data_IF_750807456940
#
_entry.id   IF_750807456940
#
_cell.length_a   1.000
_cell.length_b   1.000
_cell.length_c   1.000
_cell.angle_alpha   90.00
_cell.angle_beta   90.00
_cell.angle_gamma   90.00
#
_symmetry.space_group_name_H-M   'P 1'
#
loop_
_entity.id
_entity.type
_entity.pdbx_description
1 polymer ?
#
# COMPACT_ATOMS: atom_id res chain seq x y z
N UNK A 1 -15.10 -10.54 -25.33
CA UNK A 1 -13.94 -9.86 -25.35
C UNK A 1 -12.96 -9.04 -23.82
N UNK A 2 -13.75 -9.13 -23.29
CA UNK A 2 -12.70 -9.40 -21.61
C UNK A 2 -12.19 -9.96 -21.32
N UNK A 3 -12.70 -11.49 -21.32
CA UNK A 3 -12.04 -12.89 -21.18
C UNK A 3 -10.55 -13.10 -22.04
N UNK A 4 -10.42 -12.47 -23.31
CA UNK A 4 -9.66 -12.65 -23.89
C UNK A 4 -8.26 -11.89 -23.82
N UNK A 5 -8.90 -10.24 -23.39
CA UNK A 5 -8.11 -9.47 -22.90
C UNK A 5 -7.12 -10.12 -21.36
N UNK A 6 -7.94 -10.43 -20.64
CA UNK A 6 -7.53 -10.63 -19.48
C UNK A 6 -6.88 -12.25 -19.65
N UNK A 7 -6.77 -13.23 -20.06
CA UNK A 7 -5.88 -14.07 -20.45
C UNK A 7 -4.58 -13.77 -21.24
N UNK A 8 -4.62 -12.46 -22.02
CA UNK A 8 -3.24 -12.13 -23.10
C UNK A 8 -2.85 -11.69 -21.91
N UNK A 9 -3.11 -10.37 -21.18
CA UNK A 9 -2.45 -9.80 -20.27
C UNK A 9 -1.69 -10.63 -19.01
N UNK A 10 -2.78 -11.68 -18.48
CA UNK A 10 -2.49 -12.43 -17.21
C UNK A 10 -0.66 -13.57 -18.15
N UNK A 11 -1.20 -13.95 -19.68
CA UNK A 11 -0.56 -14.60 -20.54
C UNK A 11 1.53 -13.65 -20.13
N UNK A 12 1.17 -12.60 -20.75
CA UNK A 12 2.00 -11.32 -21.04
C UNK A 12 3.08 -11.06 -19.76
N UNK A 13 2.27 -11.00 -18.78
CA UNK A 13 2.49 -10.99 -17.04
C UNK A 13 3.57 -12.15 -16.83
N UNK A 14 2.97 -13.12 -16.86
CA UNK A 14 3.90 -14.42 -16.47
C UNK A 14 5.09 -14.54 -17.27
N UNK A 15 5.36 -14.44 -18.25
CA UNK A 15 5.84 -14.21 -19.77
C UNK A 15 7.06 -13.32 -19.53
N UNK A 16 6.62 -11.68 -19.20
CA UNK A 16 7.49 -10.84 -19.25
C UNK A 16 7.99 -10.24 -17.97
N UNK A 17 7.23 -10.52 -16.82
CA UNK A 17 7.62 -9.44 -15.81
C UNK A 17 8.57 -9.98 -14.65
N UNK A 18 9.63 -9.38 -14.19
CA UNK A 18 10.44 -10.21 -13.47
C UNK A 18 10.09 -9.55 -11.84
N UNK A 19 11.11 -10.43 -11.30
CA UNK A 19 10.83 -9.82 -9.69
C UNK A 19 11.17 -8.55 -9.49
N UNK A 20 10.08 -8.01 -8.62
CA UNK A 20 10.66 -6.75 -8.13
C UNK A 20 11.68 -6.02 -7.79
N UNK A 21 12.58 -6.81 -7.25
CA UNK A 21 14.26 -6.10 -6.98
C UNK A 21 14.54 -6.02 -8.54
N UNK A 22 14.23 -6.81 -9.65
CA UNK A 22 14.97 -6.65 -10.77
C UNK A 22 14.73 -5.44 -11.80
N UNK A 23 13.12 -5.28 -11.60
CA UNK A 23 12.32 -4.09 -11.82
C UNK A 23 12.98 -2.50 -11.09
N UNK A 24 13.30 -2.58 -9.75
CA UNK A 24 14.05 -1.49 -9.58
C UNK A 24 15.74 -1.26 -9.77
N UNK A 25 16.47 -2.63 -9.97
CA UNK A 25 17.88 -2.13 -10.30
C UNK A 25 17.65 -1.90 -11.26
N UNK A 26 16.53 -2.50 -12.47
CA UNK A 26 16.53 -1.49 -13.86
C UNK A 26 16.36 -0.14 -13.92
N UNK A 27 15.08 0.34 -13.67
CA UNK A 27 14.76 1.45 -13.16
C UNK A 27 15.84 2.67 -12.49
N UNK A 28 17.01 1.82 -11.38
CA UNK A 28 17.66 2.98 -11.14
C UNK A 28 18.71 3.05 -11.87
N UNK A 29 18.89 2.25 -13.36
CA UNK A 29 19.96 2.54 -14.47
C UNK A 29 19.48 2.88 -15.11
N UNK A 30 17.70 3.01 -15.47
CA UNK A 30 17.88 3.97 -16.39
C UNK A 30 17.83 5.48 -15.84
N UNK A 31 17.10 5.75 -14.72
CA UNK A 31 17.16 6.95 -14.54
C UNK A 31 18.88 7.42 -14.28
N UNK A 32 19.71 6.60 -14.03
CA UNK A 32 21.11 7.33 -14.04
C UNK A 32 21.22 7.34 -15.42
N UNK A 33 21.03 6.62 -16.50
CA UNK A 33 21.27 6.98 -17.72
C UNK A 33 20.70 8.66 -18.45
N UNK A 34 19.79 8.52 -17.52
CA UNK A 34 19.05 9.92 -18.12
C UNK A 34 19.30 11.11 -16.70
N UNK A 35 19.61 10.91 -16.12
CA UNK A 35 20.22 12.02 -15.36
C UNK A 35 21.82 12.36 -16.22
N UNK A 36 22.27 11.42 -16.41
CA UNK A 36 23.27 12.08 -17.07
C UNK A 36 23.80 12.75 -18.69
N UNK A 37 22.73 11.93 -19.19
CA UNK A 37 22.15 12.65 -20.67
C UNK A 37 21.13 13.80 -20.93
N UNK A 38 20.44 13.97 -19.44
CA UNK A 38 19.37 15.16 -19.96
C UNK A 38 19.52 16.23 -19.27
N UNK A 39 20.76 16.11 -17.80
CA UNK A 39 21.08 17.22 -16.97
C UNK A 39 22.82 17.28 -17.40
N UNK A 40 23.24 18.56 -16.34
CA UNK A 40 24.21 18.69 -16.44
C UNK A 40 25.28 17.75 -15.71
N UNK A 41 24.72 17.14 -14.57
CA UNK A 41 25.19 16.22 -13.97
C UNK A 41 25.85 15.38 -14.33
N UNK A 42 27.10 15.05 -13.85
CA UNK A 42 28.14 14.36 -13.86
C UNK A 42 27.77 12.60 -13.67
N UNK A 43 28.50 11.23 -14.21
CA UNK A 43 28.31 10.28 -13.74
C UNK A 43 28.63 9.92 -12.23
N UNK A 44 29.74 10.56 -11.59
CA UNK A 44 30.24 10.82 -10.35
C UNK A 44 29.11 10.90 -9.70
N UNK A 45 28.21 12.96 -9.78
CA UNK A 45 27.81 12.94 -8.98
C UNK A 45 26.32 12.95 -8.68
N UNK A 46 26.10 11.53 -9.81
CA UNK A 46 24.66 11.29 -9.70
C UNK A 46 24.85 9.92 -9.19
N UNK A 47 26.15 8.93 -9.18
CA UNK A 47 26.33 8.08 -8.15
C UNK A 47 26.37 8.29 -6.47
N UNK A 48 27.01 9.55 -6.35
CA UNK A 48 27.07 9.99 -5.10
C UNK A 48 25.17 10.71 -4.49
N UNK A 49 24.78 10.90 -5.58
CA UNK A 49 23.54 11.64 -5.21
C UNK A 49 22.40 10.14 -4.99
N UNK A 50 22.54 9.22 -5.74
CA UNK A 50 21.92 7.59 -5.33
C UNK A 50 22.53 6.99 -4.10
N UNK A 51 23.85 7.50 -3.39
CA UNK A 51 24.45 6.97 -2.21
C UNK A 51 23.87 7.46 -1.25
N UNK A 52 23.76 9.01 -1.49
CA UNK A 52 23.29 10.11 -0.36
C UNK A 52 21.84 9.26 -0.39
N UNK A 53 20.64 9.18 -1.26
CA UNK A 53 19.07 9.39 -1.47
C UNK A 53 19.20 7.85 -0.73
N UNK A 54 20.15 7.07 -0.86
CA UNK A 54 19.75 5.47 -0.58
C UNK A 54 19.30 5.32 0.74
N UNK A 55 19.88 6.13 1.70
CA UNK A 55 19.70 6.11 3.56
C UNK A 55 18.79 7.10 3.72
N UNK A 56 17.99 7.68 3.03
CA UNK A 56 17.23 8.80 3.32
C UNK A 56 16.26 8.27 3.32
N UNK A 57 15.23 7.05 3.47
CA UNK A 57 14.13 6.85 3.79
C UNK A 57 14.34 5.49 4.87
N UNK A 58 15.57 5.20 5.69
CA UNK A 58 15.57 4.58 6.57
C UNK A 58 14.10 4.15 7.63
N UNK A 59 14.19 5.73 8.69
CA UNK A 59 13.30 5.75 9.30
C UNK A 59 11.26 5.04 8.67
N UNK A 60 11.26 5.54 7.39
CA UNK A 60 10.16 5.07 7.28
C UNK A 60 10.15 3.71 6.62
N UNK A 61 11.22 3.35 5.75
CA UNK A 61 11.42 1.79 5.54
C UNK A 61 11.17 0.80 7.05
N UNK A 62 11.45 1.27 8.64
CA UNK A 62 11.31 0.81 9.41
C UNK A 62 9.67 0.53 9.69
N UNK A 63 9.21 1.89 9.80
CA UNK A 63 7.83 1.92 10.09
C UNK A 63 7.05 1.28 8.53
N UNK A 64 7.56 0.72 7.99
CA UNK A 64 6.57 -0.43 6.99
C UNK A 64 6.78 -1.85 7.31
N UNK A 65 8.03 -2.19 7.71
CA UNK A 65 8.26 -3.37 7.82
C UNK A 65 7.62 -3.60 9.30
N UNK A 66 7.52 -2.57 10.19
CA UNK A 66 6.96 -3.05 11.25
C UNK A 66 5.30 -3.36 10.88
N UNK A 67 4.83 -2.41 10.25
CA UNK A 67 3.25 -2.31 10.06
C UNK A 67 3.20 -3.58 9.45
N UNK A 68 4.06 -4.20 8.49
CA UNK A 68 4.20 -5.60 7.78
C UNK A 68 4.10 -6.69 9.13
N UNK A 69 4.88 -6.75 9.71
CA UNK A 69 5.48 -7.52 11.04
C UNK A 69 4.56 -8.10 12.05
N UNK A 70 3.86 -6.69 12.30
CA UNK A 70 2.98 -6.56 13.41
C UNK A 70 1.66 -6.69 12.85
N UNK A 71 1.31 -5.99 11.96
CA UNK A 71 0.30 -6.49 10.99
C UNK A 71 0.10 -7.76 10.77
N UNK A 72 1.13 -8.75 10.57
CA UNK A 72 0.87 -10.61 10.59
C UNK A 72 0.94 -11.18 11.80
N UNK A 73 1.03 -10.34 12.17
CA UNK A 73 1.32 -10.96 13.94
C UNK A 73 0.16 -10.95 14.46
N UNK A 74 -0.56 -9.58 14.75
CA UNK A 74 -2.63 -9.31 14.82
C UNK A 74 -3.14 -10.46 14.24
N UNK A 75 -3.46 -10.57 13.21
CA UNK A 75 -4.16 -11.05 12.36
C UNK A 75 -3.94 -12.87 12.31
N UNK A 76 -2.83 -13.33 13.17
CA UNK A 76 -2.72 -14.63 13.47
C UNK A 76 -2.80 -14.90 14.84
N UNK A 77 -3.22 -13.94 16.04
CA UNK A 77 -3.85 -13.84 17.33
C UNK A 77 -5.28 -14.76 16.52
N UNK A 78 -5.21 -15.61 17.56
CA UNK A 78 -7.21 -16.43 18.34
C UNK A 78 -8.50 -15.15 17.85
N UNK A 79 -8.29 -14.00 18.66
CA UNK A 79 -9.74 -13.41 18.50
C UNK A 79 -9.83 -12.75 17.31
N UNK A 80 -8.60 -12.66 16.34
CA UNK A 80 -8.21 -11.59 15.17
C UNK A 80 -9.00 -12.48 14.14
N UNK A 81 -8.24 -13.60 14.04
CA UNK A 81 -8.70 -15.17 12.96
C UNK A 81 -9.88 -15.44 13.38
N UNK A 82 -10.51 -15.43 14.31
CA UNK A 82 -11.81 -15.66 14.55
C UNK A 82 -13.21 -15.19 13.87
N UNK A 83 -12.69 -13.47 14.37
CA UNK A 83 -13.53 -12.77 13.24
C UNK A 83 -13.50 -12.89 11.82
N UNK A 84 -11.92 -12.91 10.87
CA UNK A 84 -11.76 -13.42 9.88
C UNK A 84 -12.64 -14.36 9.62
N UNK A 85 -12.40 -15.08 10.05
CA UNK A 85 -12.99 -16.64 9.86
C UNK A 85 -14.84 -16.49 9.67
N UNK A 86 -14.91 -15.32 10.86
CA UNK A 86 -16.47 -15.30 10.87
C UNK A 86 -17.42 -14.42 9.83
N UNK A 87 -16.35 -13.27 9.13
CA UNK A 87 -16.48 -12.86 7.86
C UNK A 87 -16.69 -13.56 6.76
N UNK A 88 -15.42 -14.50 6.61
CA UNK A 88 -15.51 -15.60 5.48
C UNK A 88 -16.29 -16.47 5.21
N UNK A 89 -17.45 -16.87 6.24
CA UNK A 89 -18.72 -17.68 6.21
C UNK A 89 -19.60 -17.03 5.37
N UNK A 90 -19.67 -15.90 5.13
CA UNK A 90 -20.70 -14.78 4.34
C UNK A 90 -20.46 -15.16 2.50
N UNK A 91 -19.70 -15.59 2.33
CA UNK A 91 -19.12 -15.70 1.32
C UNK A 91 -20.01 -17.33 0.74
N UNK A 92 -20.36 -17.36 -0.20
CA UNK A 92 -21.35 -18.48 -0.70
C UNK A 92 -20.79 -18.36 -2.29
N UNK A 93 -20.49 -17.61 -3.08
CA UNK A 93 -20.03 -18.33 -4.43
C UNK A 93 -18.69 -17.13 -4.94
N UNK A 94 -18.21 -17.62 -5.98
CA UNK A 94 -16.79 -16.94 -6.06
C UNK A 94 -17.12 -15.59 -6.11
N UNK A 95 -18.03 -15.09 -7.22
CA UNK A 95 -18.44 -13.77 -7.77
C UNK A 95 -18.31 -13.18 -6.13
N UNK A 96 -19.27 -13.28 -5.11
CA UNK A 96 -19.63 -12.98 -4.25
C UNK A 96 -18.23 -12.45 -3.25
N UNK A 97 -17.45 -13.59 -3.32
CA UNK A 97 -16.45 -13.21 -2.71
C UNK A 97 -15.14 -12.30 -3.56
N UNK A 98 -15.76 -11.96 -4.38
CA UNK A 98 -14.97 -11.02 -4.99
C UNK A 98 -15.32 -9.91 -4.94
N UNK A 99 -16.34 -9.33 -4.85
CA UNK A 99 -17.22 -8.34 -5.10
C UNK A 99 -16.85 -7.93 -3.21
N UNK A 100 -17.00 -8.76 -2.38
CA UNK A 100 -17.07 -8.81 -1.26
C UNK A 100 -15.73 -8.54 -0.36
N UNK A 101 -14.30 -9.04 -1.14
CA UNK A 101 -12.99 -8.88 -0.43
C UNK A 101 -12.07 -7.46 -1.34
N UNK A 102 -13.12 -7.10 -2.22
CA UNK A 102 -12.88 -5.68 -2.79
C UNK A 102 -13.22 -4.60 -2.22
N UNK A 103 -14.57 -4.64 -1.89
CA UNK A 103 -15.54 -3.45 -1.06
C UNK A 103 -14.67 -3.70 0.21
N UNK A 104 -14.32 -4.86 1.05
CA UNK A 104 -13.91 -4.82 2.43
C UNK A 104 -12.59 -3.76 2.28
N UNK A 105 -11.50 -4.07 1.19
CA UNK A 105 -10.38 -3.56 0.94
C UNK A 105 -10.50 -2.43 1.27
N UNK A 106 -11.42 -1.97 0.04
CA UNK A 106 -11.77 -0.58 -0.35
C UNK A 106 -11.94 0.02 0.64
N UNK A 107 -13.07 0.26 1.90
CA UNK A 107 -13.23 0.65 3.37
C UNK A 107 -12.03 0.86 4.16
N UNK A 108 -11.42 -0.41 3.96
CA UNK A 108 -10.09 -0.47 4.95
C UNK A 108 -9.03 0.49 4.35
N UNK A 109 -9.21 0.37 3.35
CA UNK A 109 -7.91 1.71 2.45
C UNK A 109 -8.34 2.87 2.84
N UNK A 110 -9.71 3.09 2.81
CA UNK A 110 -10.34 4.64 3.19
C UNK A 110 -9.89 5.21 4.14
N UNK A 111 -9.76 4.59 5.96
CA UNK A 111 -9.39 4.16 7.06
C UNK A 111 -7.76 4.49 7.23
N UNK A 112 -7.02 3.39 6.44
CA UNK A 112 -5.81 3.29 6.43
C UNK A 112 -5.16 2.57 5.03
N UNK A 113 -4.55 3.09 4.26
CA UNK A 113 -3.95 2.28 2.73
C UNK A 113 -3.16 1.04 3.62
N UNK A 114 -2.57 1.14 4.68
CA UNK A 114 -1.36 -0.06 5.23
C UNK A 114 -2.75 -0.91 5.37
N UNK A 115 -3.48 -0.92 6.44
CA UNK A 115 -4.80 -1.99 6.49
C UNK A 115 -5.36 -2.39 5.07
N UNK A 116 -5.86 -1.56 4.59
CA UNK A 116 -6.38 -2.02 2.92
C UNK A 116 -5.27 -2.81 2.17
N UNK A 117 -3.91 -2.84 2.42
CA UNK A 117 -3.15 -3.60 1.64
C UNK A 117 -3.13 -5.14 2.57
N UNK A 118 -3.15 -5.10 4.32
CA UNK A 118 -2.49 -6.01 4.70
C UNK A 118 -4.17 -7.05 4.86
N UNK A 119 -4.92 -6.67 5.72
CA UNK A 119 -6.50 -7.21 5.94
C UNK A 119 -6.94 -7.89 4.89
N UNK A 120 -7.11 -7.28 3.80
CA UNK A 120 -7.44 -8.47 2.55
C UNK A 120 -6.86 -9.60 2.23
N UNK A 121 -5.38 -9.05 1.78
CA UNK A 121 -4.01 -10.80 2.14
C UNK A 121 -4.61 -11.64 2.48
N UNK A 122 -4.43 -11.39 4.09
CA UNK A 122 -5.37 -12.39 5.06
C UNK A 122 -6.48 -13.19 4.62
N UNK A 123 -7.33 -12.53 4.40
CA UNK A 123 -9.42 -12.66 4.41
C UNK A 123 -9.12 -13.06 2.97
N UNK A 124 -8.34 -12.65 2.10
CA UNK A 124 -8.30 -13.61 0.96
C UNK A 124 -7.94 -14.97 0.78
N UNK A 125 -6.89 -15.76 1.91
CA UNK A 125 -6.69 -16.65 2.30
C UNK A 125 -7.39 -18.05 2.75
N UNK A 126 -8.46 -17.21 3.69
CA UNK A 126 -9.24 -17.46 4.64
C UNK A 126 -10.36 -18.15 4.05
N UNK A 127 -10.54 -16.68 2.66
CA UNK A 127 -11.66 -17.21 2.02
C UNK A 127 -11.85 -18.15 1.26
N UNK A 128 -10.59 -18.16 0.94
CA UNK A 128 -9.96 -19.73 -0.23
C UNK A 128 -10.08 -20.88 0.30
N UNK A 129 -9.36 -21.16 1.51
CA UNK A 129 -9.58 -22.37 2.48
C UNK A 129 -11.12 -22.51 2.87
N UNK A 130 -11.86 -20.97 2.73
CA UNK A 130 -13.69 -21.60 3.54
C UNK A 130 -14.05 -22.18 2.21
N UNK A 131 -14.05 -21.65 1.16
CA UNK A 131 -14.83 -22.05 -0.24
C UNK A 131 -14.28 -23.37 -0.73
N UNK A 132 -13.02 -23.52 -0.33
CA UNK A 132 -12.48 -24.95 -0.84
C UNK A 132 -12.83 -25.76 -0.01
N UNK A 133 -13.27 -25.96 1.52
CA UNK A 133 -13.73 -26.86 2.27
C UNK A 133 -14.88 -26.99 1.89
N UNK A 134 -15.71 -26.36 1.50
CA UNK A 134 -17.13 -26.40 1.04
C UNK A 134 -17.19 -26.45 -0.15
N UNK A 135 -16.58 -27.01 -0.98
CA UNK A 135 -16.11 -27.67 -2.24
C UNK A 135 -16.36 -26.07 -3.61
N UNK A 136 -16.79 -25.06 -2.94
CA UNK A 136 -16.69 -23.63 -4.41
C UNK A 136 -15.11 -24.00 -4.65
N UNK A 137 -15.22 -24.01 -5.80
CA UNK A 137 -13.63 -23.51 -6.75
C UNK A 137 -13.91 -21.99 -6.66
N UNK A 138 -12.76 -21.58 -6.62
CA UNK A 138 -12.38 -20.00 -6.92
C UNK A 138 -10.85 -19.75 -7.27
N UNK A 139 -10.82 -18.54 -8.00
CA UNK A 139 -9.23 -18.76 -8.72
C UNK A 139 -8.61 -17.46 -7.88
N UNK A 140 -7.87 -17.80 -7.16
CA UNK A 140 -7.36 -17.58 -6.07
C UNK A 140 -6.10 -16.67 -6.52
N UNK A 141 -5.59 -16.19 -7.30
CA UNK A 141 -4.81 -15.37 -7.88
C UNK A 141 -5.88 -13.89 -7.79
N UNK A 142 -6.91 -14.08 -8.60
CA UNK A 142 -7.85 -13.22 -8.78
C UNK A 142 -8.45 -12.56 -7.95
N UNK A 143 -8.76 -13.19 -6.52
CA UNK A 143 -9.19 -13.22 -5.31
C UNK A 143 -8.08 -12.34 -4.47
N UNK A 144 -6.83 -12.55 -4.37
CA UNK A 144 -5.95 -11.66 -4.05
C UNK A 144 -6.15 -10.59 -4.98
N UNK A 145 -6.14 -10.24 -6.36
CA UNK A 145 -6.15 -9.05 -7.09
C UNK A 145 -7.12 -8.56 -6.35
N UNK A 146 -8.36 -9.18 -5.84
CA UNK A 146 -9.31 -8.21 -5.52
C UNK A 146 -9.11 -7.61 -4.66
N UNK A 147 -8.77 -8.19 -3.56
CA UNK A 147 -8.36 -7.63 -1.91
C UNK A 147 -7.48 -6.29 -2.36
N UNK A 148 -6.34 -6.29 -3.11
CA UNK A 148 -5.33 -5.44 -4.03
C UNK A 148 -5.61 -4.44 -4.49
N UNK A 149 -6.82 -4.65 -5.11
CA UNK A 149 -7.33 -3.84 -6.27
C UNK A 149 -8.58 -3.10 -5.50
N UNK A 150 -8.75 -2.93 -4.24
CA UNK A 150 -9.60 -2.51 -3.62
C UNK A 150 -8.55 -1.60 -2.83
N UNK A 151 -7.57 -1.22 -2.92
CA UNK A 151 -6.38 -0.55 -2.18
C UNK A 151 -6.50 0.83 -3.35
N UNK A 152 -6.73 0.66 -4.26
CA UNK A 152 -6.62 1.83 -5.26
C UNK A 152 -7.47 3.06 -4.58
N UNK A 153 -8.50 3.11 -3.97
CA UNK A 153 -9.12 4.04 -3.17
C UNK A 153 -8.58 4.40 -2.22
N UNK A 154 -7.35 3.98 -1.79
CA UNK A 154 -6.63 4.09 -0.53
C UNK A 154 -6.15 5.78 -0.15
N UNK A 155 -5.34 6.30 -1.13
CA UNK A 155 -4.87 7.52 -0.79
C UNK A 155 -5.42 8.44 -1.25
N UNK A 156 -7.42 8.39 -1.06
CA UNK A 156 -8.09 9.21 -1.18
C UNK A 156 -8.90 9.46 0.48
N UNK A 157 -8.27 8.96 1.07
CA UNK A 157 -8.64 8.38 2.42
C UNK A 157 -8.00 9.14 3.68
N UNK A 158 -8.23 8.93 5.12
CA UNK A 158 -8.01 9.34 6.13
C UNK A 158 -6.43 9.68 6.17
N UNK A 159 -5.87 8.36 5.62
CA UNK A 159 -4.55 8.71 5.86
C UNK A 159 -3.70 8.48 4.30
N UNK A 160 -4.06 9.95 3.46
CA UNK A 160 -3.82 10.54 2.41
C UNK A 160 -2.43 11.45 2.90
N UNK A 161 -1.08 10.83 2.29
CA UNK A 161 0.03 11.85 2.97
C UNK A 161 -0.42 13.09 2.37
N UNK A 162 -0.38 13.82 1.39
CA UNK A 162 -0.59 14.93 0.53
C UNK A 162 -1.45 15.90 1.39
N UNK A 163 -2.88 15.39 1.68
CA UNK A 163 -4.08 16.55 2.51
C UNK A 163 -3.34 16.58 3.15
N UNK A 164 -2.91 15.33 4.13
CA UNK A 164 -2.90 16.11 5.12
C UNK A 164 -1.39 16.71 5.92
N UNK A 165 -0.18 16.49 4.58
CA UNK A 165 0.82 17.63 4.77
C UNK A 165 -0.14 18.96 4.94
N UNK A 166 -0.73 19.30 3.70
CA UNK A 166 -1.41 20.82 3.73
C UNK A 166 -2.37 21.08 4.15
N UNK A 167 -2.77 20.25 5.50
CA UNK A 167 -3.80 20.71 6.53
C UNK A 167 -2.84 20.49 8.12
N UNK A 168 -1.66 20.35 7.55
CA UNK A 168 -0.50 20.51 8.96
C UNK A 168 -0.52 21.80 9.04
N UNK A 169 0.00 22.42 10.30
CA UNK A 169 0.66 23.71 10.37
C UNK A 169 2.34 23.47 10.04
N UNK A 170 3.21 24.44 9.46
CA UNK A 170 4.41 24.36 9.15
C UNK A 170 4.87 23.84 8.20
N UNK A 171 4.08 23.08 7.63
CA UNK A 171 4.41 22.59 6.19
C UNK A 171 5.23 23.47 5.52
N UNK A 172 6.07 22.82 4.24
CA UNK A 172 7.22 23.45 3.65
C UNK A 172 6.59 24.40 2.78
N UNK A 173 5.27 24.71 2.45
CA UNK A 173 4.66 25.20 1.35
C UNK A 173 3.69 26.74 2.03
N UNK A 174 3.37 26.14 3.31
CA UNK A 174 2.41 27.35 4.19
C UNK A 174 2.44 28.38 3.68
N UNK A 175 3.96 28.97 3.70
CA UNK A 175 3.97 30.66 3.13
C UNK A 175 3.35 30.64 2.23
N UNK A 176 3.37 29.92 0.86
CA UNK A 176 3.03 30.10 -0.17
C UNK A 176 1.52 29.79 -0.67
N UNK A 177 0.90 29.07 0.20
CA UNK A 177 -0.61 28.29 -0.27
C UNK A 177 -1.45 28.52 1.04
N UNK A 178 -0.52 29.03 2.20
CA UNK A 178 -1.81 28.65 3.47
C UNK A 178 -2.08 27.30 3.86
N UNK A 179 -2.67 26.92 4.98
CA UNK A 179 -3.07 25.70 4.89
C UNK A 179 -4.51 25.30 4.32
N UNK A 180 -4.64 24.12 3.70
CA UNK A 180 -5.18 23.60 2.87
C UNK A 180 -6.27 22.36 3.66
N UNK A 181 -7.73 22.59 3.96
CA UNK A 181 -8.48 22.10 4.79
C UNK A 181 -8.72 20.52 3.59
N UNK A 182 -8.93 19.44 5.19
CA UNK A 182 -9.76 18.26 4.45
C UNK A 182 -10.90 18.27 4.07
N UNK A 183 -11.47 19.31 3.71
CA UNK A 183 -12.95 19.93 3.03
C UNK A 183 -12.82 20.06 1.25
N UNK A 184 -11.93 20.38 1.61
CA UNK A 184 -11.23 20.61 0.06
C UNK A 184 -10.32 20.23 -0.84
N UNK A 185 -10.51 19.29 -0.02
CA UNK A 185 -9.50 17.71 -0.10
C UNK A 185 -9.78 16.77 -0.46
N UNK A 186 -10.18 15.61 0.49
CA UNK A 186 -10.33 14.76 0.30
C UNK A 186 -12.13 14.28 0.84
N UNK A 187 -12.10 15.44 1.34
CA UNK A 187 -14.06 15.45 1.79
C UNK A 187 -14.83 16.27 1.20
N UNK A 188 -14.06 16.85 -0.22
CA UNK A 188 -14.66 17.94 -1.20
C UNK A 188 -15.49 16.58 -1.89
N UNK A 189 -16.78 16.99 -2.37
CA UNK A 189 -17.73 16.83 -3.61
C UNK A 189 -16.99 15.90 -4.70
N UNK A 190 -16.25 16.31 -5.24
CA UNK A 190 -15.58 16.21 -6.48
C UNK A 190 -14.80 14.63 -5.65
N UNK A 191 -13.92 14.44 -4.92
CA UNK A 191 -12.97 13.96 -4.34
C UNK A 191 -13.86 12.44 -3.98
N UNK A 192 -15.35 12.53 -2.81
CA UNK A 192 -16.27 11.56 -2.72
C UNK A 192 -16.76 10.96 -4.17
N UNK A 193 -17.16 11.50 -5.28
CA UNK A 193 -17.83 11.04 -6.41
C UNK A 193 -16.47 9.80 -6.68
N UNK A 194 -15.64 10.33 -7.24
CA UNK A 194 -14.32 9.63 -7.41
C UNK A 194 -14.46 8.40 -6.55
N UNK A 195 -14.31 8.67 -5.34
CA UNK A 195 -13.75 7.24 -4.79
C UNK A 195 -15.71 6.48 -4.96
N UNK A 196 -16.82 7.28 -4.83
CA UNK A 196 -18.10 6.44 -4.75
C UNK A 196 -18.35 5.41 -6.05
N UNK A 197 -17.50 6.06 -7.15
CA UNK A 197 -17.36 5.81 -8.37
C UNK A 197 -16.54 4.65 -8.50
N UNK A 198 -15.61 4.50 -8.14
CA UNK A 198 -14.12 3.54 -7.69
C UNK A 198 -14.81 2.17 -7.23
N UNK A 199 -15.52 2.70 -6.03
CA UNK A 199 -16.50 1.39 -4.78
C UNK A 199 -17.25 0.60 -5.48
N UNK A 200 -18.64 1.09 -6.90
CA UNK A 200 -19.61 0.79 -7.34
C UNK A 200 -18.58 -0.04 -8.45
N UNK A 201 -17.65 0.98 -9.28
CA UNK A 201 -17.35 -0.05 -11.08
C UNK A 201 -15.93 -0.76 -10.41
N UNK A 202 -15.25 -0.95 -9.62
CA UNK A 202 -13.86 -1.36 -9.24
C UNK A 202 -14.70 -3.09 -9.01
N UNK A 203 -15.65 -3.29 -8.20
CA UNK A 203 -15.62 -4.72 -7.72
C UNK A 203 -16.74 -5.57 -8.92
N UNK A 204 -17.35 -4.86 -9.02
CA UNK A 204 -18.11 -5.41 -10.55
C UNK A 204 -17.19 -5.55 -11.59
N UNK A 205 -16.51 -4.99 -11.81
CA UNK A 205 -15.16 -5.02 -13.06
C UNK A 205 -14.49 -6.34 -12.75
N UNK A 206 -13.92 -6.00 -11.54
CA UNK A 206 -12.71 -7.26 -11.40
C UNK A 206 -13.52 -8.45 -11.03
N UNK A 207 -15.14 -8.72 -10.73
CA UNK A 207 -15.60 -9.95 -10.50
C UNK A 207 -16.10 -10.61 -11.56
N UNK A 208 -15.58 -9.56 -13.04
CA UNK A 208 -15.93 -10.27 -13.67
C UNK A 208 -14.43 -11.17 -15.06
N UNK A 209 -13.24 -11.00 -13.95
CA UNK A 209 -12.01 -11.21 -14.86
C UNK A 209 -11.65 -12.23 -14.60
N UNK A 210 -13.15 -13.41 -14.40
CA UNK A 210 -12.33 -14.45 -13.88
C UNK A 210 -11.96 -15.23 -15.40
N UNK A 211 -10.64 -16.12 -15.18
CA UNK A 211 -10.04 -17.28 -15.91
C UNK A 211 -10.80 -18.65 -16.66
N UNK A 212 -10.17 -18.92 -17.64
CA UNK A 212 -10.73 -20.05 -18.06
C UNK A 212 -10.24 -21.45 -16.91
N UNK A 213 -8.58 -21.37 -16.08
CA UNK A 213 -8.11 -22.50 -15.48
C UNK A 213 -8.72 -21.52 -14.00
N UNK A 214 -8.70 -22.30 -13.73
CA UNK A 214 -8.91 -21.86 -11.74
C UNK A 214 -7.96 -22.72 -11.16
N UNK A 215 -7.01 -21.92 -10.53
CA UNK A 215 -6.04 -22.06 -9.59
C UNK A 215 -6.57 -21.86 -8.56
N UNK A 216 -6.76 -22.95 -8.15
CA UNK A 216 -7.20 -22.99 -6.28
C UNK A 216 -6.01 -22.60 -5.58
N UNK A 217 -6.25 -22.69 -4.06
CA UNK A 217 -5.50 -21.99 -3.28
C UNK A 217 -4.49 -23.87 -2.69
N UNK A 218 -3.22 -23.51 -2.56
CA UNK A 218 -2.80 -24.79 -1.96
C UNK A 218 -2.43 -24.87 -0.67
N UNK A 219 -2.75 -23.88 0.33
CA UNK A 219 -2.79 -23.88 1.52
C UNK A 219 -1.65 -23.78 2.48
N UNK A 220 -0.65 -23.53 2.27
CA UNK A 220 1.31 -23.35 2.19
C UNK A 220 1.34 -22.58 2.88
N UNK A 221 1.06 -21.66 2.62
CA UNK A 221 1.66 -20.27 3.35
C UNK A 221 0.93 -19.41 4.84
N UNK A 222 -0.61 -19.67 5.19
CA UNK A 222 -1.39 -19.25 6.32
C UNK A 222 -1.56 -20.79 6.94
N UNK A 223 -0.54 -21.65 7.18
CA UNK A 223 -0.55 -22.93 8.22
C UNK A 223 -0.96 -21.63 9.62
N UNK A 224 -2.08 -21.81 9.96
CA UNK A 224 -2.60 -21.80 11.60
C UNK A 224 -2.25 -23.04 11.86
N UNK A 225 -1.27 -23.67 11.88
CA UNK A 225 -0.98 -24.77 12.93
C UNK A 225 -1.71 -24.41 13.72
N UNK A 226 -2.65 -25.04 14.70
CA UNK A 226 -3.40 -24.93 15.55
C UNK A 226 -1.94 -24.91 16.89
N UNK A 227 -1.78 -23.73 17.27
CA UNK A 227 -0.75 -23.44 17.80
C UNK A 227 -1.59 -23.98 19.30
N UNK A 228 -2.33 -25.44 19.61
CA UNK A 228 -1.67 -26.27 20.47
C UNK A 228 -0.26 -26.60 20.20
N UNK A 229 0.67 -25.87 20.57
CA UNK A 229 2.09 -25.95 21.29
C UNK A 229 1.83 -27.12 22.26
N UNK A 230 2.07 -28.10 21.58
CA UNK A 230 2.28 -29.44 22.76
C UNK A 230 2.83 -28.62 24.15
N UNK A 231 1.48 -28.47 25.04
CA UNK A 231 2.10 -28.66 26.50
C UNK A 231 3.08 -29.60 27.13
N UNK A 232 4.22 -29.69 26.96
CA UNK A 232 5.01 -30.38 27.80
C UNK A 232 4.25 -30.00 29.33
N UNK A 233 4.18 -31.09 29.68
CA UNK A 233 3.47 -31.02 31.44
C UNK A 233 4.45 -30.15 32.10
N UNK A 234 3.18 -29.16 32.70
CA UNK A 234 3.57 -28.30 33.56
C UNK A 234 4.34 -28.21 34.34
N UNK A 235 4.42 -29.39 35.20
CA UNK A 235 5.01 -29.70 36.49
C UNK A 235 6.68 -30.07 36.09
N UNK A 236 7.44 -29.79 35.12
CA UNK A 236 9.05 -29.75 34.93
C UNK A 236 9.46 -28.69 34.35
N UNK A 237 8.53 -27.73 34.41
CA UNK A 237 9.42 -25.90 33.71
C UNK A 237 10.13 -25.59 34.21
N UNK A 238 11.14 -25.19 34.31
CA UNK A 238 12.25 -24.00 35.19
C UNK A 238 11.57 -22.74 35.28
N UNK A 239 12.00 -21.84 35.44
CA UNK A 239 11.43 -20.56 36.15
C UNK A 239 11.41 -19.45 34.57
N UNK A 240 12.57 -20.04 33.90
CA UNK A 240 12.70 -18.97 32.29
C UNK A 240 11.45 -19.96 31.61
N UNK A 241 11.11 -20.69 31.34
CA UNK A 241 10.26 -21.28 30.77
C UNK A 241 8.85 -21.23 30.86
N UNK A 242 8.48 -20.74 32.51
CA UNK A 242 7.43 -20.26 33.06
C UNK A 242 7.26 -19.09 32.09
N UNK A 243 8.12 -18.10 32.10
CA UNK A 243 7.99 -17.19 32.11
C UNK A 243 8.15 -16.72 30.84
N UNK A 244 8.43 -17.55 29.84
CA UNK A 244 8.82 -17.42 28.60
C UNK A 244 6.86 -18.17 27.66
N UNK A 245 6.07 -18.75 28.59
CA UNK A 245 4.68 -19.33 28.21
C UNK A 245 3.89 -18.39 28.72
N UNK A 246 4.47 -17.62 29.53
CA UNK A 246 2.89 -16.59 30.66
C UNK A 246 2.43 -15.33 29.64
N UNK A 247 1.07 -15.67 29.85
CA UNK A 247 0.47 -14.53 29.31
C UNK A 247 0.83 -13.46 30.16
N UNK A 248 0.99 -13.42 31.15
CA UNK A 248 0.84 -12.08 31.99
C UNK A 248 1.70 -10.97 32.06
N UNK A 249 2.84 -10.96 31.28
CA UNK A 249 4.38 -10.70 30.80
C UNK A 249 3.81 -9.96 29.50
N UNK A 250 3.22 -10.76 28.51
CA UNK A 250 2.51 -9.63 27.38
C UNK A 250 1.55 -9.01 27.62
N UNK A 251 0.26 -9.29 28.78
CA UNK A 251 -0.63 -8.59 29.33
C UNK A 251 -0.16 -7.74 29.70
N UNK A 252 1.01 -7.33 30.71
CA UNK A 252 1.44 -6.31 31.53
C UNK A 252 1.71 -5.16 30.54
N UNK A 253 2.83 -5.60 29.21
CA UNK A 253 3.29 -4.44 28.58
C UNK A 253 2.27 -4.24 27.46
N UNK A 254 1.39 -5.02 26.76
CA UNK A 254 0.33 -4.63 26.13
C UNK A 254 -0.62 -3.54 26.87
N UNK A 255 -0.81 -3.73 28.54
CA UNK A 255 -1.94 -2.87 28.88
C UNK A 255 -1.20 -1.42 29.40
N UNK A 256 -0.15 -1.59 29.85
CA UNK A 256 0.99 -0.11 29.45
C UNK A 256 1.11 0.42 28.63
N UNK A 257 1.49 -0.22 27.17
CA UNK A 257 1.53 0.53 26.09
C UNK A 257 -0.03 0.88 25.17
N UNK A 258 -0.51 0.06 25.84
CA UNK A 258 -2.09 0.62 25.66
C UNK A 258 -2.51 1.59 25.95
N UNK A 259 -2.36 2.06 27.62
CA UNK A 259 -2.53 2.88 28.15
C UNK A 259 -1.74 4.34 27.56
N UNK A 260 -0.46 3.98 26.77
CA UNK A 260 -0.40 5.45 26.35
C UNK A 260 -0.56 5.26 25.11
N UNK A 261 -1.20 4.63 24.18
CA UNK A 261 -1.57 4.86 23.11
C UNK A 261 -3.04 5.34 23.26
N UNK A 262 -3.42 5.25 24.70
CA UNK A 262 -4.86 5.87 25.06
C UNK A 262 -4.88 7.38 25.20
N UNK A 263 -4.07 7.40 26.15
CA UNK A 263 -3.23 9.45 26.30
C UNK A 263 -2.81 9.78 25.15
N UNK A 264 -2.29 9.75 24.60
CA UNK A 264 -2.01 9.91 23.34
C UNK A 264 -3.30 10.67 22.23
N UNK A 265 -4.19 9.55 22.37
CA UNK A 265 -5.67 10.00 21.60
C UNK A 265 -6.34 11.03 22.24
N UNK A 266 -6.59 10.91 23.50
CA UNK A 266 -6.99 11.58 24.74
C UNK A 266 -6.50 13.08 24.41
N UNK A 267 -5.28 13.03 24.73
CA UNK A 267 -4.40 14.52 24.69
C UNK A 267 -4.55 14.91 22.87
N UNK A 268 -5.33 14.66 22.04
CA UNK A 268 -5.51 15.38 20.79
C UNK A 268 -4.75 14.74 19.47
N UNK A 269 -3.60 13.76 20.06
CA UNK A 269 -2.76 12.93 18.68
C UNK A 269 -3.76 12.34 17.99
N UNK A 270 -3.04 12.79 16.86
CA UNK A 270 -3.58 11.97 15.20
C UNK A 270 -2.89 10.49 15.42
N UNK A 271 -4.04 9.66 14.34
CA UNK A 271 -3.54 8.55 13.73
C UNK A 271 -2.22 8.67 12.88
N UNK A 272 -1.12 8.32 13.02
CA UNK A 272 0.08 8.20 11.90
C UNK A 272 0.59 6.59 11.61
N UNK A 273 1.74 6.66 11.52
CA UNK A 273 2.35 5.55 11.04
C UNK A 273 2.80 5.01 12.53
N UNK A 274 3.40 5.64 13.13
CA UNK A 274 3.80 5.15 14.58
C UNK A 274 2.82 5.34 15.65
N UNK A 275 1.55 5.51 15.58
CA UNK A 275 0.91 5.44 16.48
C UNK A 275 -0.11 4.10 15.64
N UNK A 276 -0.33 3.99 14.26
CA UNK A 276 -0.95 2.86 14.17
C UNK A 276 -0.03 1.26 14.47
N UNK A 277 1.80 1.69 14.39
CA UNK A 277 2.58 0.42 14.66
C UNK A 277 2.21 0.08 16.23
N UNK A 278 2.37 1.50 17.50
CA UNK A 278 1.54 0.56 18.65
C UNK A 278 0.64 0.01 19.22
N UNK A 279 -0.76 0.78 17.86
CA UNK A 279 -1.92 -0.30 18.27
C UNK A 279 -1.60 -1.50 17.70
N UNK A 280 -0.76 -2.15 16.54
CA UNK A 280 -0.37 -3.31 16.26
C UNK A 280 0.36 -3.95 17.58
N UNK A 281 1.31 -3.37 18.01
CA UNK A 281 1.65 -3.71 19.09
C UNK A 281 1.22 -4.02 20.40
N UNK A 282 0.02 -3.41 20.54
CA UNK A 282 -0.80 -3.59 21.79
C UNK A 282 -1.42 -4.58 21.45
N UNK A 283 -2.81 -4.57 20.81
CA UNK A 283 -2.97 -5.82 20.04
C UNK A 283 -2.46 -7.19 20.05
N UNK A 284 -1.14 -7.36 19.00
CA UNK A 284 -0.49 -8.22 19.20
C UNK A 284 -0.04 -8.49 20.64
N UNK A 285 0.54 -8.11 21.77
CA UNK A 285 0.60 -7.98 22.99
C UNK A 285 -1.05 -8.95 24.22
N UNK A 286 -1.87 -7.65 23.75
CA UNK A 286 -3.00 -8.28 24.53
C UNK A 286 -3.75 -9.63 23.56
N UNK A 287 -3.72 -10.32 22.58
CA UNK A 287 -4.10 -10.92 21.63
C UNK A 287 -3.35 -12.54 21.76
N UNK A 288 -1.83 -11.75 22.17
CA UNK A 288 -0.92 -13.31 21.84
C UNK A 288 -1.22 -14.20 23.86
N UNK A 289 -1.06 -15.56 23.46
CA UNK A 289 -1.35 -16.61 24.12
C UNK A 289 0.02 -16.34 25.51
N UNK A 290 1.00 -16.00 25.17
CA UNK A 290 2.49 -15.51 25.77
C UNK A 290 3.38 -14.96 24.94
N UNK A 291 4.68 -14.88 25.59
CA UNK A 291 5.96 -14.47 25.27
C UNK A 291 6.59 -14.65 23.73
N UNK A 292 6.69 -16.16 24.04
CA UNK A 292 6.92 -17.24 22.88
C UNK A 292 5.94 -17.19 21.63
N UNK A 293 4.87 -17.31 22.28
CA UNK A 293 3.94 -17.43 21.23
C UNK A 293 3.75 -15.93 20.23
N UNK A 294 4.51 -14.72 20.82
CA UNK A 294 4.84 -13.12 20.24
C UNK A 294 5.80 -13.24 19.58
N UNK A 295 6.73 -14.15 20.28
CA UNK A 295 7.97 -13.66 19.37
C UNK A 295 8.14 -14.87 18.09
N UNK A 296 6.77 -16.33 18.02
CA UNK A 296 6.77 -16.97 17.27
C UNK A 296 6.63 -16.72 16.11
N UNK A 297 5.43 -15.43 16.14
CA UNK A 297 4.65 -14.83 15.54
C UNK A 297 5.40 -13.66 14.73
N UNK A 298 5.75 -12.99 15.62
CA UNK A 298 7.34 -11.74 14.62
C UNK A 298 8.29 -12.45 13.59
N UNK A 299 8.50 -13.59 14.34
CA UNK A 299 10.19 -14.10 13.74
C UNK A 299 9.48 -14.92 12.42
N UNK A 300 8.29 -15.52 12.29
CA UNK A 300 7.60 -15.98 11.08
C UNK A 300 7.19 -14.18 9.93
N UNK A 301 6.62 -13.36 10.33
CA UNK A 301 6.89 -11.97 9.94
C UNK A 301 7.70 -11.34 9.52
N UNK A 302 8.64 -11.66 10.28
CA UNK A 302 9.98 -11.10 9.39
C UNK A 302 10.29 -11.47 8.34
N UNK A 303 10.03 -13.19 8.18
CA UNK A 303 10.24 -13.40 6.72
C UNK A 303 9.39 -13.03 5.09
N UNK A 304 8.09 -12.26 6.05
CA UNK A 304 7.42 -11.50 4.62
C UNK A 304 8.10 -10.36 4.83
N UNK A 305 8.33 -9.36 5.44
CA UNK A 305 9.07 -8.12 5.50
C UNK A 305 10.21 -7.97 4.86
N UNK A 306 11.44 -9.23 4.76
CA UNK A 306 12.51 -9.24 4.45
C UNK A 306 12.90 -8.71 3.21
N UNK A 307 12.04 -9.13 1.67
CA UNK A 307 12.11 -8.36 0.42
C UNK A 307 12.22 -6.52 0.70
N UNK A 308 11.49 -6.35 1.48
CA UNK A 308 11.34 -4.55 2.11
C UNK A 308 12.84 -3.88 2.12
N UNK A 309 13.54 -4.54 3.37
CA UNK A 309 14.64 -4.49 3.75
C UNK A 309 16.34 -3.50 2.56
N UNK A 310 15.45 -4.15 1.29
CA UNK A 310 16.83 -3.86 0.38
C UNK A 310 15.98 -3.11 -0.98
N UNK A 311 14.40 -2.97 -0.83
CA UNK A 311 13.70 -2.77 -2.23
C UNK A 311 13.88 -0.91 -1.65
N UNK A 312 13.27 -0.48 -0.70
CA UNK A 312 13.06 0.83 -0.39
C UNK A 312 14.59 1.64 0.03
N UNK A 313 15.29 1.13 0.31
CA UNK A 313 16.49 1.68 0.08
C UNK A 313 16.96 1.78 -1.74
N UNK A 314 16.45 1.13 -2.32
CA UNK A 314 16.43 0.99 -3.42
C UNK A 314 16.07 2.21 -4.10
N UNK A 315 15.01 2.60 -3.96
CA UNK A 315 13.67 3.38 -4.26
C UNK A 315 14.25 4.90 -3.53
N UNK A 316 15.07 4.98 -2.63
CA UNK A 316 15.39 6.17 -1.83
C UNK A 316 16.38 6.47 -2.81
N UNK A 317 17.61 5.41 -3.56
CA UNK A 317 18.62 6.08 -3.82
C UNK A 317 17.98 6.67 -5.42
N UNK A 318 16.99 6.53 -5.83
CA UNK A 318 16.19 6.17 -7.34
C UNK A 318 15.27 7.61 -6.82
N UNK A 319 14.69 8.41 -5.88
CA UNK A 319 14.88 9.78 -5.19
C UNK A 319 15.55 10.60 -5.12
N UNK A 320 16.91 9.78 -4.70
CA UNK A 320 17.41 11.10 -5.06
C UNK A 320 18.52 11.58 -5.86
N UNK A 321 18.62 10.24 -6.64
CA UNK A 321 19.20 11.18 -8.15
C UNK A 321 18.21 11.87 -9.00
N UNK A 322 16.96 11.77 -8.77
CA UNK A 322 15.49 12.41 -9.42
C UNK A 322 16.19 13.88 -9.31
N UNK A 323 16.01 13.98 -7.97
CA UNK A 323 15.59 15.30 -7.04
C UNK A 323 17.74 15.92 -7.26
N UNK A 324 18.13 15.28 -6.57
CA UNK A 324 19.58 16.03 -6.74
C UNK A 324 20.09 16.56 -8.19
N UNK A 325 19.90 15.82 -9.34
CA UNK A 325 20.21 15.79 -10.70
C UNK A 325 19.36 17.22 -11.72
N UNK A 326 18.33 17.35 -10.94
CA UNK A 326 17.00 18.45 -11.67
C UNK A 326 16.29 17.67 -12.60
N UNK A 327 16.75 16.29 -12.69
CA UNK A 327 15.30 15.46 -13.42
C UNK A 327 14.05 15.84 -13.32
N UNK A 328 13.54 15.80 -12.35
CA UNK A 328 12.63 15.34 -11.96
C UNK A 328 11.71 16.87 -12.17
N UNK A 329 12.70 18.29 -12.07
CA UNK A 329 11.96 19.19 -12.18
C UNK A 329 12.05 19.36 -13.99
N UNK A 330 13.23 18.75 -14.39
CA UNK A 330 12.79 18.86 -16.35
C UNK A 330 11.35 18.34 -16.41
N UNK A 331 11.30 17.24 -15.89
CA UNK A 331 10.34 16.26 -16.37
C UNK A 331 8.86 16.96 -15.83
N UNK A 332 8.23 17.34 -14.92
CA UNK A 332 7.41 17.97 -14.40
C UNK A 332 6.94 19.43 -14.75
N UNK A 333 8.53 20.08 -15.10
CA UNK A 333 8.05 21.48 -16.39
C UNK A 333 7.51 21.09 -17.39
N UNK A 334 8.40 19.96 -18.13
CA UNK A 334 7.42 19.79 -19.15
C UNK A 334 6.49 19.35 -19.82
N UNK A 335 5.49 19.13 -19.28
CA UNK A 335 4.10 18.89 -18.74
C UNK A 335 3.04 20.43 -17.75
N UNK A 336 3.75 21.23 -16.86
CA UNK A 336 3.72 22.45 -17.37
C UNK A 336 3.59 23.51 -18.39
N UNK A 337 4.74 23.44 -18.87
CA UNK A 337 4.75 23.92 -20.15
C UNK A 337 3.74 23.86 -21.55
N UNK A 338 2.71 22.54 -21.00
CA UNK A 338 1.88 22.75 -22.58
C UNK A 338 0.61 22.35 -21.75
N UNK A 339 -0.02 23.05 -20.24
CA UNK A 339 -0.84 23.09 -19.50
C UNK A 339 -1.27 24.21 -19.20
N UNK A 340 -2.37 24.48 -19.02
CA UNK A 340 -3.65 26.13 -18.60
C UNK A 340 -3.96 25.83 -17.25
N UNK A 341 -4.64 26.80 -16.71
CA UNK A 341 -5.63 27.18 -15.10
C UNK A 341 -6.34 25.40 -15.24
N UNK A 342 -6.77 25.36 -16.40
CA UNK A 342 -7.98 24.14 -16.68
C UNK A 342 -7.31 22.84 -16.33
N UNK A 343 -6.37 23.04 -17.33
CA UNK A 343 -5.89 21.52 -17.31
C UNK A 343 -4.47 20.97 -17.26
N UNK A 344 -4.13 21.91 -16.11
CA UNK A 344 -2.96 21.56 -15.10
C UNK A 344 -3.07 20.82 -13.79
N UNK A 345 -4.27 20.21 -13.75
CA UNK A 345 -5.01 19.21 -12.88
C UNK A 345 -4.90 17.69 -13.33
N UNK A 346 -4.91 17.84 -14.75
CA UNK A 346 -4.94 16.42 -15.48
C UNK A 346 -3.88 16.42 -16.18
N UNK A 347 -2.61 17.42 -16.45
CA UNK A 347 -0.84 17.21 -16.73
C UNK A 347 -0.72 16.74 -15.49
N UNK A 348 -0.73 16.90 -14.10
CA UNK A 348 -0.52 16.81 -12.99
C UNK A 348 -0.86 15.19 -12.91
N UNK A 349 -1.69 14.71 -12.83
CA UNK A 349 -2.15 13.72 -12.56
C UNK A 349 -1.18 12.29 -13.19
N UNK A 350 -1.07 12.67 -15.02
CA UNK A 350 -0.17 12.13 -15.91
C UNK A 350 1.28 12.18 -15.17
N UNK A 351 1.57 13.24 -14.88
CA UNK A 351 3.38 13.29 -14.48
C UNK A 351 3.70 13.12 -12.97
N UNK A 352 2.46 12.84 -12.48
CA UNK A 352 2.51 12.20 -11.06
C UNK A 352 2.43 10.73 -10.87
N UNK A 353 1.70 9.99 -11.62
CA UNK A 353 1.04 8.72 -12.51
C UNK A 353 2.61 8.07 -13.03
N UNK A 354 3.94 8.84 -13.87
CA UNK A 354 4.75 8.42 -14.43
C UNK A 354 5.59 8.37 -13.28
N UNK A 355 6.09 9.82 -12.57
CA UNK A 355 6.99 10.10 -11.39
C UNK A 355 6.84 8.75 -10.60
N UNK A 356 5.84 8.09 -9.92
CA UNK A 356 5.61 7.63 -9.35
C UNK A 356 6.35 6.10 -9.16
N UNK A 357 6.31 5.93 -10.66
CA UNK A 357 7.09 4.64 -10.98
C UNK A 357 8.59 4.50 -10.31
N UNK A 358 9.40 5.72 -10.33
CA UNK A 358 10.57 6.16 -9.92
C UNK A 358 10.75 6.51 -8.52
N UNK A 359 9.60 7.06 -8.46
CA UNK A 359 9.57 7.20 -6.65
C UNK A 359 8.18 7.20 -5.86
N UNK A 360 8.15 5.93 -5.69
CA UNK A 360 6.99 5.42 -5.01
C UNK A 360 6.98 5.80 -3.09
N UNK A 361 6.78 6.84 -3.57
CA UNK A 361 6.64 7.83 -1.80
C UNK A 361 5.74 9.01 -1.64
N UNK A 362 4.78 8.92 -1.13
CA UNK A 362 3.59 10.14 -1.19
C UNK A 362 4.12 11.18 -0.89
N UNK A 363 4.78 11.16 0.22
CA UNK A 363 5.65 12.35 0.99
C UNK A 363 6.90 12.64 0.22
N UNK A 364 8.29 11.62 -0.44
CA UNK A 364 8.70 11.30 -1.38
C UNK A 364 8.90 12.72 -2.25
N UNK A 365 7.30 12.23 -3.23
CA UNK A 365 7.22 12.53 -4.43
C UNK A 365 6.35 14.18 -4.31
N UNK A 366 6.22 14.11 -3.12
CA UNK A 366 5.45 15.47 -2.77
C UNK A 366 6.19 16.83 -2.38
N UNK A 367 7.91 15.73 -1.24
CA UNK A 367 8.58 16.53 -1.32
C UNK A 367 9.11 17.60 -2.55
N UNK A 368 9.45 16.45 -3.88
CA UNK A 368 9.94 16.94 -5.09
C UNK A 368 9.28 17.68 -6.03
N UNK A 369 7.94 17.20 -6.28
CA UNK A 369 6.77 17.41 -7.03
C UNK A 369 6.10 18.67 -6.81
N UNK A 370 5.90 18.85 -5.57
CA UNK A 370 5.12 19.44 -5.04
C UNK A 370 5.26 20.95 -5.02
N UNK A 371 6.58 21.48 -4.70
CA UNK A 371 7.07 22.63 -4.93
C UNK A 371 6.78 23.49 -6.46
N UNK A 372 7.07 22.34 -7.67
CA UNK A 372 7.01 22.79 -8.80
C UNK A 372 5.70 23.14 -9.39
N UNK A 373 4.76 22.39 -9.02
CA UNK A 373 3.26 22.26 -9.18
C UNK A 373 2.61 23.10 -8.65
N UNK A 374 2.88 23.82 -7.37
CA UNK A 374 2.33 24.21 -6.70
C UNK A 374 2.79 25.91 -6.82
N UNK A 375 4.00 26.00 -7.74
CA UNK A 375 4.51 27.36 -8.37
C UNK A 375 3.37 27.33 -9.52
N UNK A 376 3.73 26.68 -10.59
CA UNK A 376 2.80 26.38 -11.55
C UNK A 376 1.32 26.53 -11.44
N UNK A 377 0.84 26.49 -10.61
CA UNK A 377 -0.83 26.48 -10.03
C UNK A 377 -0.84 28.08 -9.78
N UNK A 378 -0.17 28.23 -9.29
CA UNK A 378 -0.33 30.30 -8.80
C UNK A 378 0.45 30.86 -10.14
N UNK A 379 1.21 30.55 -11.21
CA UNK A 379 1.07 31.15 -12.02
C UNK A 379 0.40 31.39 -12.86
N UNK A 380 -0.86 29.88 -13.08
CA UNK A 380 -1.50 29.81 -14.11
C UNK A 380 -2.98 30.31 -13.24
N UNK A 381 -3.26 30.49 -12.07
CA UNK A 381 -4.03 30.68 -11.60
C UNK A 381 -4.90 30.04 -11.82
N UNK A 382 -4.65 28.26 -11.52
CA UNK A 382 -5.39 26.59 -11.57
C UNK A 382 -5.57 26.39 -9.36
N UNK A 383 -6.58 25.75 -9.83
CA UNK A 383 -6.85 25.63 -8.37
C UNK A 383 -6.06 24.43 -7.51
N UNK A 384 -5.35 25.19 -6.54
CA UNK A 384 -4.48 24.08 -5.75
C UNK A 384 -4.83 23.13 -5.26
N UNK A 385 -6.23 23.36 -4.19
CA UNK A 385 -6.50 21.73 -3.85
C UNK A 385 -6.81 20.53 -4.74
N UNK A 386 -7.33 20.96 -5.82
CA UNK A 386 -7.67 20.49 -7.49
C UNK A 386 -6.13 19.36 -7.98
N UNK A 387 -4.75 20.74 -8.25
CA UNK A 387 -4.05 20.33 -8.69
C UNK A 387 -3.07 19.30 -7.76
N UNK A 388 -3.05 19.91 -6.24
CA UNK A 388 -2.65 19.37 -5.13
C UNK A 388 -3.36 17.79 -5.29
N UNK A 389 -4.16 17.30 -5.47
CA UNK A 389 -5.19 15.80 -5.28
C UNK A 389 -4.74 15.36 -6.24
N UNK A 390 -4.85 16.05 -7.81
CA UNK A 390 -4.63 15.08 -8.95
C UNK A 390 -2.99 14.49 -8.98
N UNK A 391 -1.95 14.86 -8.23
CA UNK A 391 -0.86 14.12 -7.51
C UNK A 391 -1.03 13.03 -6.83
N UNK A 392 -1.86 12.93 -6.10
CA UNK A 392 -2.51 11.82 -5.06
C UNK A 392 -3.30 10.52 -6.23
N UNK A 393 -3.81 11.32 -7.00
CA UNK A 393 -4.77 10.57 -8.09
C UNK A 393 -4.21 9.71 -9.00
N UNK A 394 -2.63 10.52 -9.45
CA UNK A 394 -1.81 9.63 -10.36
C UNK A 394 -0.94 9.21 -9.61
N UNK A 395 -0.70 9.21 -8.10
CA UNK A 395 -0.11 7.82 -7.44
C UNK A 395 -0.65 6.59 -7.61
N UNK A 396 -1.79 7.31 -6.92
CA UNK A 396 -2.41 5.53 -6.71
C UNK A 396 -2.77 4.79 -7.71
N UNK A 397 -2.97 5.76 -8.65
CA UNK A 397 -3.52 4.97 -10.18
C UNK A 397 -2.38 3.83 -10.47
N UNK A 398 -0.99 4.85 -10.56
CA UNK A 398 0.37 3.77 -10.91
C UNK A 398 0.40 3.10 -9.73
N UNK A 399 0.14 2.77 -8.53
CA UNK A 399 0.19 1.75 -7.48
C UNK A 399 -0.28 0.71 -8.06
N UNK A 400 -1.40 0.61 -8.55
CA UNK A 400 -1.41 -0.65 -8.96
C UNK A 400 -1.08 -1.44 -9.82
N UNK A 401 0.21 -0.88 -10.25
CA UNK A 401 1.31 -1.63 -11.37
C UNK A 401 2.66 -1.40 -10.57
N UNK A 402 2.50 -0.62 -9.60
CA UNK A 402 4.10 -0.69 -8.92
C UNK A 402 4.53 -1.82 -8.17
N UNK A 403 5.12 -2.50 -8.24
CA UNK A 403 5.81 -3.83 -7.46
C UNK A 403 6.08 -3.66 -6.10
N UNK A 404 6.52 -2.36 -5.26
CA UNK A 404 6.71 -2.34 -3.99
C UNK A 404 5.28 -2.51 -3.42
N UNK A 405 4.32 -2.14 -3.67
CA UNK A 405 3.20 -1.92 -2.90
C UNK A 405 2.44 -3.21 -3.44
N UNK A 406 2.87 -4.57 -3.61
CA UNK A 406 2.02 -5.82 -4.37
C UNK A 406 3.13 -6.67 -3.22
N UNK A 407 4.58 -6.31 -2.83
CA UNK A 407 5.29 -7.27 -1.96
C UNK A 407 4.71 -7.86 -1.07
N UNK A 408 3.48 -7.05 0.38
CA UNK A 408 3.29 -7.47 1.23
C UNK A 408 2.20 -8.13 1.06
N UNK A 409 1.68 -8.37 0.39
CA UNK A 409 0.38 -9.20 -0.37
C UNK A 409 0.70 -10.08 -1.03
N UNK A 410 1.59 -10.43 -1.72
CA UNK A 410 2.84 -11.21 -2.49
C UNK A 410 3.14 -11.75 -1.14
N UNK A 411 3.91 -11.35 0.10
CA UNK A 411 4.57 -12.40 0.94
C UNK A 411 3.66 -12.87 1.62
N UNK A 412 2.24 -12.44 2.23
CA UNK A 412 1.26 -12.73 2.72
C UNK A 412 0.87 -14.24 2.02
N UNK A 413 0.63 -14.00 0.74
CA UNK A 413 -0.24 -15.13 0.14
C UNK A 413 0.80 -15.90 -0.75
N UNK A 414 1.84 -15.65 -0.67
CA UNK A 414 2.63 -16.60 -1.59
C UNK A 414 2.72 -16.72 -3.07
N UNK A 415 1.94 -15.73 -3.74
CA UNK A 415 1.85 -15.57 -4.93
C UNK A 415 2.94 -14.96 -5.61
N UNK A 416 3.41 -14.80 -6.71
CA UNK A 416 4.75 -14.39 -7.59
C UNK A 416 4.00 -12.96 -7.84
N UNK A 417 4.64 -11.89 -8.14
CA UNK A 417 4.09 -10.88 -9.02
C UNK A 417 3.09 -10.75 -10.31
N UNK A 418 3.98 -11.52 -10.92
CA UNK A 418 3.50 -12.65 -12.25
C UNK A 418 2.07 -12.75 -12.40
N UNK A 419 1.11 -13.75 -11.53
CA UNK A 419 -0.05 -13.89 -10.63
C UNK A 419 -0.93 -12.87 -10.90
N UNK A 420 -0.92 -11.93 -10.35
CA UNK A 420 -1.44 -10.71 -10.25
C UNK A 420 -0.84 -9.80 -11.49
N UNK A 421 -0.34 -9.37 -11.96
CA UNK A 421 0.09 -7.91 -12.23
C UNK A 421 -1.12 -8.21 -13.83
N UNK A 422 -0.94 -9.04 -14.29
CA UNK A 422 -1.99 -9.24 -15.64
C UNK A 422 -3.67 -8.82 -15.14
N UNK A 423 -4.02 -8.48 -13.97
CA UNK A 423 -5.35 -8.29 -13.57
C UNK A 423 -4.91 -6.87 -12.96
N UNK A 424 -4.03 -6.36 -12.67
CA UNK A 424 -3.32 -5.22 -11.90
C UNK A 424 -3.51 -4.24 -13.24
N UNK A 425 -2.80 -4.83 -14.35
CA UNK A 425 -3.39 -3.87 -15.83
C UNK A 425 -4.35 -3.52 -15.97
N UNK A 426 -5.41 -4.36 -16.03
CA UNK A 426 -7.06 -4.09 -16.14
C UNK A 426 -7.38 -3.11 -14.98
N UNK A 427 -6.82 -3.58 -14.11
CA UNK A 427 -7.56 -2.06 -13.16
C UNK A 427 -7.04 -0.71 -13.35
N UNK A 428 -5.50 -0.69 -13.18
CA UNK A 428 -4.95 0.50 -14.03
C UNK A 428 -5.73 0.90 -15.24
N UNK A 429 -6.31 0.54 -16.43
CA UNK A 429 -7.60 1.04 -17.49
C UNK A 429 -8.60 1.66 -16.69
N UNK A 430 -9.00 0.70 -15.71
CA UNK A 430 -10.49 1.17 -15.47
C UNK A 430 -10.35 2.18 -14.23
N UNK A 431 -9.59 2.29 -13.89
CA UNK A 431 -9.23 3.62 -13.19
C UNK A 431 -8.52 4.92 -13.09
N UNK A 432 -7.56 4.41 -14.55
CA UNK A 432 -7.53 6.24 -15.69
C UNK A 432 -8.51 6.16 -16.19
N UNK A 433 -9.34 5.74 -16.64
CA UNK A 433 -10.60 5.97 -17.09
C UNK A 433 -11.53 6.78 -15.95
N UNK A 434 -11.69 6.47 -15.23
CA UNK A 434 -12.43 7.05 -14.51
C UNK A 434 -11.71 8.50 -13.39
N UNK A 435 -10.72 8.59 -13.26
CA UNK A 435 -9.38 9.41 -13.05
C UNK A 435 -9.61 10.93 -14.12
N UNK A 436 -9.54 10.35 -15.00
CA UNK A 436 -9.09 11.28 -16.38
C UNK A 436 -10.73 12.15 -16.52
N UNK A 437 -12.09 11.12 -16.42
CA UNK A 437 -12.93 11.52 -16.81
C UNK A 437 -13.55 12.63 -15.79
N UNK A 438 -12.69 12.22 -14.15
CA UNK A 438 -13.36 13.11 -12.83
C UNK A 438 -12.10 14.37 -13.42
N UNK A 439 -10.91 14.59 -13.84
CA UNK A 439 -10.20 15.63 -14.05
C UNK A 439 -11.01 16.47 -15.02
N UNK A 440 -11.37 15.78 -16.46
CA UNK A 440 -11.93 16.61 -17.13
C UNK A 440 -12.76 17.36 -17.00
N UNK A 441 -14.08 16.79 -16.07
CA UNK A 441 -15.81 17.24 -15.91
C UNK A 441 -15.86 17.92 -14.47
N UNK A 442 -15.19 17.86 -13.56
CA UNK A 442 -15.01 17.96 -12.27
C UNK A 442 -13.39 18.70 -11.60
#
# INVERSE_FOLDING_TARGET
MLKKITNLSVKIAERCIPDPLVIAIGLTMICFIMAISITPYSALDTIDAWGRGYWSLLAFTAQMILILSLGHLVAHTKPVNAVLVKISNNFNSAKSAYIGITLIASFSSLFSWGIGLILPAILSCIIASNLKRRNIKIHFPLLVYCGYAGSLVGMQGLSSTIPLILNTPNHFLVDKIGLISLSDTIFSNWSMLIVLSIMIALPIFVSNLHPDKVREYTGENIKIKDTNVKKLGSDKWHLSQKLENSRYITLLLGVFAGIYSLQHFIQGGSLNLNSLNMIFVVLGLLFSDSVKHYIELLSNAAKVAGPFLIQYPLYAGLMGMMAESGLAEIFVNGFVAISSSESLALWTFLSAGILNIFIPSAGGQWAVQGPIIIEAALQLGADIPRVSMAVVLGEVWTNAIQPLYLVPVLAITGLNIRDIMGYSILGLFLCATIYLTALVFF
#
